data_IF_699755607044
#
_entry.id   IF_699755607044
#
_cell.length_a   1.000
_cell.length_b   1.000
_cell.length_c   1.000
_cell.angle_alpha   90.00
_cell.angle_beta   90.00
_cell.angle_gamma   90.00
#
_symmetry.space_group_name_H-M   'P 1'
#
loop_
_entity.id
_entity.type
_entity.pdbx_description
1 polymer ?
#
# COMPACT_ATOMS: atom_id res chain seq x y z
N UNK A 1 -31.34 5.05 -4.33
CA UNK A 1 -30.00 5.51 -3.87
C UNK A 1 -28.99 4.37 -4.51
N UNK A 2 -28.01 4.94 -5.61
CA UNK A 2 -27.29 4.22 -5.93
C UNK A 2 -26.35 3.78 -4.84
N UNK A 3 -25.83 2.44 -4.11
CA UNK A 3 -24.99 2.35 -3.29
C UNK A 3 -23.33 3.08 -4.13
N UNK A 4 -22.88 3.88 -4.15
CA UNK A 4 -21.84 4.01 -5.26
C UNK A 4 -20.64 2.74 -4.47
N UNK A 5 -19.91 2.23 -5.24
CA UNK A 5 -19.04 1.09 -4.85
C UNK A 5 -17.86 1.89 -4.40
N UNK A 6 -17.83 1.71 -2.81
CA UNK A 6 -16.66 2.58 -1.98
C UNK A 6 -15.29 2.19 -2.76
N UNK A 7 -14.77 3.38 -2.92
CA UNK A 7 -13.07 3.17 -3.66
C UNK A 7 -12.84 2.13 -2.73
N UNK A 8 -12.04 1.22 -3.25
CA UNK A 8 -11.38 0.08 -2.51
C UNK A 8 -9.23 0.09 -2.84
N UNK A 9 -8.78 0.94 -1.66
CA UNK A 9 -7.19 0.56 -2.51
C UNK A 9 -6.61 -0.15 -1.82
N UNK A 10 -5.32 -0.70 -2.24
CA UNK A 10 -4.22 -1.47 -1.88
C UNK A 10 -3.30 -0.15 -1.15
N UNK A 11 -2.79 -0.59 -0.26
CA UNK A 11 -1.67 0.26 0.50
C UNK A 11 -0.44 -0.22 1.10
N UNK A 12 0.42 -0.17 0.28
CA UNK A 12 1.83 -0.39 0.42
C UNK A 12 2.81 0.57 2.12
N UNK A 13 3.34 -0.28 2.37
CA UNK A 13 3.82 -0.16 3.93
C UNK A 13 4.83 1.41 3.55
N UNK A 14 4.78 1.96 2.71
CA UNK A 14 5.86 3.00 3.08
C UNK A 14 4.45 4.31 3.20
N UNK A 15 3.19 4.26 2.55
CA UNK A 15 2.42 5.01 2.57
C UNK A 15 1.45 5.14 3.68
N UNK A 16 2.07 3.92 4.91
CA UNK A 16 1.48 3.98 6.24
C UNK A 16 2.69 4.99 6.84
N UNK A 17 4.31 4.83 6.75
CA UNK A 17 5.38 5.17 6.98
C UNK A 17 5.33 6.72 6.61
N UNK A 18 4.78 7.24 5.57
CA UNK A 18 4.95 8.48 5.31
C UNK A 18 4.17 9.58 6.10
N UNK A 19 3.79 8.74 7.20
CA UNK A 19 2.26 9.60 8.15
C UNK A 19 3.22 8.90 9.23
N UNK A 20 3.58 8.13 9.91
CA UNK A 20 3.90 7.37 11.27
C UNK A 20 5.20 8.37 11.26
N UNK A 21 6.19 7.73 10.41
CA UNK A 21 7.32 7.98 10.60
C UNK A 21 8.07 8.46 9.40
N UNK A 22 7.72 9.76 9.02
CA UNK A 22 7.97 11.01 8.02
C UNK A 22 9.33 10.92 7.66
N UNK A 23 10.22 11.16 8.83
CA UNK A 23 11.62 10.93 8.73
C UNK A 23 12.26 10.02 8.29
N UNK A 24 11.69 9.05 8.44
CA UNK A 24 12.29 7.80 7.78
C UNK A 24 12.36 7.33 6.61
N UNK A 25 11.56 8.34 5.55
CA UNK A 25 10.98 7.66 4.39
C UNK A 25 11.74 8.80 3.50
N UNK A 26 11.47 8.62 2.28
CA UNK A 26 12.27 9.65 1.09
C UNK A 26 11.09 10.21 -0.01
N UNK A 27 9.57 10.08 0.82
CA UNK A 27 8.71 10.21 -0.17
C UNK A 27 8.98 11.95 -0.16
N UNK A 28 8.69 11.92 -1.94
CA UNK A 28 8.10 13.72 -1.51
C UNK A 28 7.52 14.52 -0.83
N UNK A 29 7.18 15.46 -0.37
CA UNK A 29 6.39 16.42 0.35
C UNK A 29 5.09 15.87 -0.39
N UNK A 30 4.38 16.12 -1.38
CA UNK A 30 3.72 16.02 -1.91
C UNK A 30 2.91 14.39 -1.60
N UNK A 31 3.93 13.39 -1.94
CA UNK A 31 3.21 12.05 -1.50
C UNK A 31 3.18 12.06 0.61
N UNK A 32 3.38 12.44 0.70
CA UNK A 32 3.38 12.79 2.18
C UNK A 32 1.95 13.12 2.53
N UNK A 33 1.81 14.46 2.00
CA UNK A 33 -0.01 15.08 2.20
C UNK A 33 -0.66 13.94 1.33
N UNK A 34 -0.55 13.78 0.45
CA UNK A 34 -1.03 12.63 -0.05
C UNK A 34 -1.53 11.23 0.91
N UNK A 35 -0.62 10.90 1.18
CA UNK A 35 -1.04 9.45 2.13
C UNK A 35 -2.16 9.85 3.38
N UNK A 36 -1.56 11.10 4.27
CA UNK A 36 -2.12 11.89 5.39
C UNK A 36 -3.73 12.04 4.78
N UNK A 37 -3.97 12.70 3.37
CA UNK A 37 -5.59 12.45 3.09
C UNK A 37 -6.03 10.90 2.73
N UNK A 38 -5.20 9.61 2.39
CA UNK A 38 -5.40 8.82 2.52
C UNK A 38 -6.11 8.16 3.55
N UNK A 39 -5.05 8.09 4.65
CA UNK A 39 -5.54 7.29 6.36
C UNK A 39 -6.34 8.94 6.70
N UNK A 40 -6.65 9.58 6.26
CA UNK A 40 -8.20 10.74 6.63
C UNK A 40 -9.49 9.92 5.76
N UNK A 41 -8.84 9.65 4.66
CA UNK A 41 -9.99 8.94 4.11
C UNK A 41 -10.92 7.65 4.67
N UNK A 42 -10.03 6.98 4.56
CA UNK A 42 -9.74 5.55 5.37
C UNK A 42 -10.52 5.89 7.02
N UNK A 43 -9.64 6.78 7.69
CA UNK A 43 -10.22 6.73 9.05
C UNK A 43 -11.85 7.10 9.16
N UNK A 44 -12.20 8.09 8.25
CA UNK A 44 -13.58 8.42 8.03
C UNK A 44 -14.39 7.73 7.49
N UNK A 45 -13.69 6.23 6.25
CA UNK A 45 -14.75 5.75 5.93
C UNK A 45 -15.24 6.31 4.44
N UNK A 46 -14.61 6.79 4.33
CA UNK A 46 -14.82 7.58 2.93
C UNK A 46 -14.34 6.66 1.70
N UNK A 47 -13.31 5.70 1.89
CA UNK A 47 -12.56 4.44 1.33
C UNK A 47 -12.80 3.44 1.99
N UNK A 48 -12.44 2.24 1.36
CA UNK A 48 -12.08 1.26 2.05
C UNK A 48 -10.52 0.94 1.50
N UNK A 49 -9.46 -0.07 2.32
CA UNK A 49 -8.52 -0.42 2.12
C UNK A 49 -7.93 -1.73 2.39
N UNK A 50 -6.98 -2.23 1.43
CA UNK A 50 -6.26 -3.72 1.81
C UNK A 50 -4.47 -3.27 2.21
N UNK A 51 -3.96 -4.00 3.05
CA UNK A 51 -2.57 -4.37 3.08
C UNK A 51 -2.17 -5.79 3.02
N UNK A 52 -0.68 -5.84 2.90
CA UNK A 52 -0.52 -7.18 3.73
C UNK A 52 -0.07 -6.99 4.84
N UNK A 53 0.03 -7.99 5.47
CA UNK A 53 0.56 -8.50 6.72
C UNK A 53 1.98 -7.73 6.78
N UNK A 54 2.58 -8.04 5.38
CA UNK A 54 3.96 -8.06 5.17
C UNK A 54 4.29 -6.16 5.30
N UNK A 55 3.72 -5.34 5.15
CA UNK A 55 3.28 -4.06 5.93
C UNK A 55 3.65 -4.07 7.66
N UNK A 56 3.19 -4.91 8.53
CA UNK A 56 3.30 -4.63 9.99
C UNK A 56 4.78 -5.11 10.03
N UNK A 57 5.54 -6.13 9.14
CA UNK A 57 6.93 -6.65 9.45
C UNK A 57 7.88 -5.41 8.57
N UNK A 58 7.85 -4.64 7.69
CA UNK A 58 8.45 -3.34 7.42
C UNK A 58 8.23 -2.39 7.91
N UNK A 59 7.06 -1.82 8.60
CA UNK A 59 7.18 -1.03 9.30
C UNK A 59 7.84 -1.15 10.62
N UNK A 60 7.83 -2.51 11.71
CA UNK A 60 8.26 -2.88 12.57
C UNK A 60 9.98 -2.58 12.51
N UNK A 61 10.17 -3.03 11.60
CA UNK A 61 11.74 -2.91 11.10
C UNK A 61 12.44 -1.76 10.54
N UNK A 62 11.65 0.02 10.64
CA UNK A 62 11.83 1.01 10.22
C UNK A 62 11.72 1.06 11.16
N UNK A 63 10.68 0.85 12.80
CA UNK A 63 10.64 1.22 13.77
C UNK A 63 12.12 1.33 14.70
N UNK A 64 12.52 -0.14 14.56
CA UNK A 64 13.83 -0.46 14.94
C UNK A 64 15.07 -0.11 14.65
N UNK A 65 15.20 0.35 13.06
CA UNK A 65 16.25 0.78 12.39
C UNK A 65 16.51 2.31 13.21
N UNK A 66 15.18 2.96 13.20
CA UNK A 66 15.53 4.51 13.65
C UNK A 66 15.55 4.43 15.04
N UNK A 67 15.39 3.55 15.65
CA UNK A 67 15.13 3.24 17.48
C UNK A 67 13.97 4.36 17.96
N UNK A 68 12.86 4.20 17.19
CA UNK A 68 11.83 4.51 17.57
C UNK A 68 10.86 4.43 18.26
N UNK A 69 10.35 4.33 19.41
CA UNK A 69 9.63 4.15 20.06
C UNK A 69 7.73 4.07 20.00
N UNK A 70 7.54 2.66 19.96
CA UNK A 70 5.75 3.02 19.77
C UNK A 70 5.32 2.41 19.00
N UNK A 71 5.80 1.65 18.32
CA UNK A 71 5.42 0.41 17.25
C UNK A 71 4.15 -0.27 17.48
N UNK A 72 4.03 -0.57 18.83
CA UNK A 72 2.83 -1.37 19.60
C UNK A 72 1.33 -0.17 19.19
N UNK A 73 2.07 0.76 19.42
CA UNK A 73 0.97 1.50 19.27
C UNK A 73 0.21 1.83 17.62
N UNK A 74 1.50 1.74 16.88
CA UNK A 74 0.89 1.69 15.40
C UNK A 74 0.03 0.39 14.91
N UNK A 75 0.78 -0.87 15.14
CA UNK A 75 0.35 -1.70 15.07
C UNK A 75 -1.17 -2.12 15.25
N UNK A 76 -1.44 -1.54 16.74
CA UNK A 76 -2.77 -1.23 17.10
C UNK A 76 -4.10 -0.71 16.48
N UNK A 77 -3.48 0.24 15.60
CA UNK A 77 -4.44 0.94 14.83
C UNK A 77 -4.58 0.38 13.71
N UNK A 78 -2.92 -0.61 12.91
CA UNK A 78 -3.26 -0.88 11.92
C UNK A 78 -4.27 -2.13 11.87
N UNK A 79 -3.69 -3.11 13.06
CA UNK A 79 -4.91 -3.92 13.43
C UNK A 79 -6.07 -3.53 13.69
N UNK A 80 -6.49 -2.65 14.42
CA UNK A 80 -7.69 -2.62 14.53
C UNK A 80 -8.49 -1.34 13.16
N UNK A 81 -7.77 -1.95 12.14
CA UNK A 81 -8.65 -1.44 11.27
C UNK A 81 -9.17 -0.01 10.72
N UNK A 82 -8.53 0.56 11.15
CA UNK A 82 -9.00 2.12 11.04
C UNK A 82 -10.53 2.16 11.04
N UNK A 83 -10.94 1.52 12.19
CA UNK A 83 -12.44 1.41 12.00
C UNK A 83 -13.39 0.85 11.26
N UNK A 84 -12.39 -0.61 11.01
CA UNK A 84 -13.10 -1.96 10.33
C UNK A 84 -12.61 -1.44 8.60
N UNK A 85 -12.36 0.00 8.07
CA UNK A 85 -12.25 -0.11 6.66
C UNK A 85 -10.64 -0.33 6.05
N UNK A 86 -9.81 -0.73 7.03
CA UNK A 86 -8.71 -1.44 6.55
C UNK A 86 -8.42 -2.87 6.65
N UNK A 87 -8.56 -3.59 5.77
CA UNK A 87 -8.25 -5.10 6.14
C UNK A 87 -6.78 -5.39 6.17
N UNK A 88 -5.59 -5.87 6.74
CA UNK A 88 -4.52 -6.90 6.89
C UNK A 88 -4.80 -8.30 6.53
N UNK A 89 -4.17 -8.08 4.80
CA UNK A 89 -4.44 -9.79 4.47
C UNK A 89 -3.04 -10.08 4.71
N UNK A 90 -3.23 -12.00 5.18
CA UNK A 90 -2.33 -12.69 4.99
C UNK A 90 -1.18 -13.22 3.62
N UNK A 91 -0.39 -13.46 3.55
CA UNK A 91 0.80 -13.91 2.78
C UNK A 91 0.17 -15.39 2.83
N UNK A 92 -0.45 -16.21 2.48
CA UNK A 92 -1.00 -18.11 1.48
C UNK A 92 0.54 -17.80 0.14
N UNK A 93 0.21 -19.55 0.61
CA UNK A 93 1.36 -20.15 -0.67
C UNK A 93 1.41 -19.64 -2.15
N UNK A 94 -0.29 -19.13 -2.59
CA UNK A 94 -0.56 -18.46 -3.68
C UNK A 94 0.20 -17.62 -3.80
N UNK A 95 -0.16 -16.51 -2.61
CA UNK A 95 0.44 -15.20 -3.58
C UNK A 95 1.83 -15.17 -2.98
N UNK A 96 2.50 -15.82 -2.52
CA UNK A 96 4.05 -16.13 -2.12
C UNK A 96 4.53 -16.44 -3.91
N UNK A 97 3.90 -17.44 -4.32
CA UNK A 97 3.97 -17.84 -5.45
C UNK A 97 3.74 -16.74 -6.61
N UNK A 98 2.75 -16.21 -6.78
CA UNK A 98 2.78 -14.82 -7.56
C UNK A 98 3.38 -13.87 -7.32
N UNK A 99 4.01 -13.32 -6.28
CA UNK A 99 4.56 -12.29 -6.24
C UNK A 99 6.11 -12.97 -6.55
N UNK A 100 6.17 -14.32 -6.68
CA UNK A 100 7.71 -14.39 -7.31
C UNK A 100 7.40 -14.72 -9.01
N UNK A 101 6.20 -14.88 -9.33
CA UNK A 101 6.26 -14.48 -11.25
C UNK A 101 5.98 -13.13 -11.24
N UNK A 102 5.88 -12.21 -10.55
CA UNK A 102 6.06 -10.97 -10.71
C UNK A 102 7.38 -10.02 -10.50
N UNK A 103 8.40 -10.84 -8.87
CA UNK A 103 9.35 -10.46 -9.74
C UNK A 103 10.23 -10.66 -10.84
N UNK A 104 9.99 -12.10 -11.17
CA UNK A 104 10.54 -12.34 -12.52
C UNK A 104 10.43 -11.61 -13.83
N UNK A 105 8.89 -10.99 -13.56
CA UNK A 105 8.58 -10.22 -14.78
C UNK A 105 9.20 -8.75 -14.69
N UNK A 106 9.32 -8.30 -13.52
CA UNK A 106 9.76 -6.76 -13.46
C UNK A 106 11.02 -6.22 -12.81
N UNK A 107 11.96 -7.91 -12.25
CA UNK A 107 13.04 -7.44 -11.95
C UNK A 107 13.87 -7.06 -12.85
N UNK A 108 14.73 -6.13 -12.92
CA UNK A 108 15.94 -5.75 -13.41
C UNK A 108 17.08 -5.34 -12.70
N UNK A 109 18.66 -4.90 -13.30
CA UNK A 109 19.17 -4.42 -12.44
C UNK A 109 19.37 -2.65 -12.09
N UNK A 110 18.53 -2.33 -13.28
CA UNK A 110 17.71 -0.94 -13.29
C UNK A 110 16.62 -0.85 -12.37
N UNK A 111 15.72 -1.56 -12.12
CA UNK A 111 14.51 -1.79 -11.55
C UNK A 111 14.28 -2.71 -10.38
N UNK A 112 14.75 -2.91 -9.29
CA UNK A 112 15.16 -3.72 -8.35
C UNK A 112 13.84 -4.33 -7.44
N UNK A 113 13.19 -4.62 -8.81
CA UNK A 113 11.84 -5.07 -8.36
C UNK A 113 11.91 -6.47 -6.53
N UNK A 114 11.38 -5.94 -5.51
CA UNK A 114 11.50 -7.30 -4.78
C UNK A 114 10.43 -8.09 -4.62
N UNK A 115 10.54 -9.13 -3.57
CA UNK A 115 9.50 -10.30 -3.46
C UNK A 115 8.56 -9.34 -2.57
N UNK A 116 8.84 -8.33 -1.85
CA UNK A 116 7.58 -7.79 -0.81
C UNK A 116 6.66 -7.12 -2.10
N UNK A 117 7.55 -6.64 -3.00
CA UNK A 117 6.53 -5.14 -4.04
C UNK A 117 5.94 -6.05 -4.96
N UNK A 118 6.18 -7.35 -4.91
CA UNK A 118 5.98 -8.72 -5.74
C UNK A 118 4.09 -9.25 -4.74
N UNK A 119 4.35 -9.15 -3.87
CA UNK A 119 3.04 -9.61 -2.49
C UNK A 119 2.18 -8.79 -2.32
N UNK A 120 2.55 -7.07 -2.49
CA UNK A 120 1.66 -6.10 -2.34
C UNK A 120 0.82 -5.86 -3.92
N UNK A 121 1.56 -5.81 -4.73
CA UNK A 121 0.98 -5.99 -5.92
C UNK A 121 -0.17 -7.31 -6.10
N UNK A 122 0.02 -8.14 -5.87
CA UNK A 122 -1.18 -9.72 -5.66
C UNK A 122 -1.66 -10.01 -4.42
N UNK A 123 -1.61 -8.80 -3.05
CA UNK A 123 -2.42 -8.57 -2.44
C UNK A 123 -3.61 -7.62 -3.54
N UNK A 124 -3.29 -6.64 -3.92
CA UNK A 124 -3.99 -5.76 -4.40
C UNK A 124 -4.85 -6.28 -5.45
N UNK A 125 -4.47 -7.13 -6.27
CA UNK A 125 -5.11 -7.74 -7.55
C UNK A 125 -6.32 -8.70 -6.84
N UNK A 126 -5.80 -9.59 -5.86
CA UNK A 126 -6.72 -10.82 -5.26
C UNK A 126 -7.23 -9.95 -4.60
N UNK A 127 -7.86 -8.76 -3.74
CA UNK A 127 -8.39 -8.26 -3.29
C UNK A 127 -9.23 -7.20 -4.26
N UNK A 128 -9.11 -6.88 -5.64
CA UNK A 128 -9.81 -6.35 -6.80
C UNK A 128 -9.61 -4.85 -6.21
N UNK A 129 -8.58 -4.44 -5.95
CA UNK A 129 -8.25 -2.92 -5.07
C UNK A 129 -8.40 -2.28 -6.60
N UNK A 130 -8.68 -0.89 -6.44
CA UNK A 130 -8.92 -0.03 -7.97
C UNK A 130 -8.17 0.36 -8.19
N UNK A 131 -6.65 0.59 -7.49
CA UNK A 131 -5.30 1.05 -7.46
C UNK A 131 -4.21 0.16 -6.06
N UNK A 132 -3.39 0.42 -6.52
CA UNK A 132 -2.00 0.00 -5.51
C UNK A 132 -1.60 1.62 -5.55
N UNK A 133 -1.37 1.98 -4.08
CA UNK A 133 -0.59 3.17 -3.82
C UNK A 133 0.27 2.91 -2.86
N UNK A 134 1.70 3.77 -4.11
CA UNK A 134 2.78 3.28 -3.07
C UNK A 134 3.93 4.69 -3.36
N UNK A 135 5.00 5.16 -2.97
CA UNK A 135 6.11 5.99 -2.99
C UNK A 135 6.75 5.30 -4.04
N UNK A 136 7.36 3.86 -3.53
CA UNK A 136 8.14 2.88 -4.55
C UNK A 136 8.01 3.59 -5.81
N UNK A 137 8.94 4.04 -6.84
CA UNK A 137 9.22 3.77 -8.07
C UNK A 137 9.32 2.63 -8.83
N UNK A 138 9.44 1.56 -8.44
CA UNK A 138 9.98 0.09 -9.08
C UNK A 138 8.56 -0.63 -9.01
N UNK A 139 7.41 -0.21 -8.36
CA UNK A 139 5.61 -0.44 -9.02
C UNK A 139 5.45 0.36 -9.58
N UNK A 140 5.56 1.29 -10.15
CA UNK A 140 4.84 2.41 -11.21
C UNK A 140 4.86 1.67 -12.28
N UNK A 141 6.34 0.57 -12.51
CA UNK A 141 6.26 0.24 -14.31
C UNK A 141 4.93 -1.21 -14.30
N UNK A 142 4.27 -1.42 -13.57
CA UNK A 142 3.27 -2.90 -13.23
C UNK A 142 2.27 -2.10 -14.07
N UNK A 143 1.29 -3.46 -14.93
CA UNK A 143 0.83 -3.03 -15.49
C UNK A 143 -0.46 -4.00 -15.53
N UNK A 144 -0.77 -4.70 -14.38
CA UNK A 144 -1.87 -5.76 -14.01
C UNK A 144 -2.59 -4.84 -13.20
N UNK A 145 -2.81 -3.85 -12.60
CA UNK A 145 -3.31 -3.15 -12.02
C UNK A 145 -2.82 -1.59 -12.08
N UNK A 146 -3.34 -0.58 -11.68
CA UNK A 146 -3.41 0.38 -11.43
C UNK A 146 -2.72 0.96 -10.36
N UNK A 147 -1.20 1.36 -10.62
CA UNK A 147 -0.31 2.19 -9.67
C UNK A 147 -0.45 3.50 -9.24
N UNK A 148 -0.54 3.96 -8.54
CA UNK A 148 -0.02 5.08 -8.53
C UNK A 148 0.33 6.18 -7.16
N UNK A 149 0.81 7.12 -7.01
CA UNK A 149 1.55 7.76 -6.52
C UNK A 149 -0.18 8.32 -4.76
N UNK A 150 0.57 8.31 -3.92
CA UNK A 150 -0.64 8.59 -2.61
C UNK A 150 -1.02 10.56 -3.00
N UNK A 151 0.34 11.05 -3.94
CA UNK A 151 0.07 12.62 -4.36
C UNK A 151 -1.36 12.55 -5.47
N UNK A 152 -1.50 11.27 -6.12
CA UNK A 152 -2.86 11.42 -7.17
C UNK A 152 -4.12 11.04 -7.01
N UNK A 153 -4.67 10.49 -5.07
CA UNK A 153 -5.05 10.83 -4.45
C UNK A 153 -6.26 12.26 -3.43
N UNK A 154 -7.38 12.51 -3.81
CA UNK A 154 -8.59 11.57 -5.15
C UNK A 154 -8.16 11.76 -6.20
N UNK A 155 -8.02 12.30 -7.08
CA UNK A 155 -8.19 12.94 -8.42
C UNK A 155 -7.49 12.09 -9.49
N UNK A 156 -6.42 11.77 -8.94
CA UNK A 156 -6.04 10.44 -10.00
C UNK A 156 -6.34 9.30 -10.06
N UNK A 157 -6.85 8.83 -8.78
CA UNK A 157 -7.24 7.56 -8.38
C UNK A 157 -8.21 6.82 -9.94
N UNK A 158 -8.04 6.36 -10.51
CA UNK A 158 -8.99 5.67 -11.64
C UNK A 158 -8.99 3.80 -11.69
N UNK A 159 -9.93 3.46 -12.14
CA UNK A 159 -9.10 1.99 -12.51
C UNK A 159 -8.62 2.07 -13.86
N UNK A 160 -8.07 1.19 -14.44
CA UNK A 160 -7.24 1.00 -15.74
C UNK A 160 -8.73 0.78 -16.78
N UNK A 161 -8.00 1.51 -17.78
CA UNK A 161 -9.26 1.33 -18.88
C UNK A 161 -9.26 0.34 -19.78
N UNK A 162 -10.32 -0.54 -18.63
CA UNK A 162 -10.29 -1.95 -20.14
C UNK A 162 -10.11 -1.55 -21.72
N UNK A 163 -8.61 -2.25 -22.09
CA UNK A 163 -8.52 -2.28 -23.51
C UNK A 163 -9.50 -3.24 -24.06
#
# INVERSE_FOLDING_TARGET
MPTGTRLRLCLDSNVFLAVIVPEATKAAREDTRGAERVLRALERGEIAAVTSVMALAEIRWVFARERKPGFDVARAALEGGFRDHLVILPVDADLAVASAGYRRQYYSKTNPFSYNDGIFLATGIRAGATALLTTDPHLLHVVEMAVRRPSDFPAGIHPLRGS
#
